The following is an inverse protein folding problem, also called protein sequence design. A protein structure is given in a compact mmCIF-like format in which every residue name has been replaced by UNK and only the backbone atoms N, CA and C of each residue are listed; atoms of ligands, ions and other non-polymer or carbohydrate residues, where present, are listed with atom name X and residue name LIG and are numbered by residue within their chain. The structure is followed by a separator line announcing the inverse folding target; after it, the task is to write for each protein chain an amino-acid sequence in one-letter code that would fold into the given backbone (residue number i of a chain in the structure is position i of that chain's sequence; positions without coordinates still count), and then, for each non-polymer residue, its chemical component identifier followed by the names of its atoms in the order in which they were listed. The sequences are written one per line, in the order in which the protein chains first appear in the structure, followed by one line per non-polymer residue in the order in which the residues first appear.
data_IF_376250540899
#
_entry.id   IF_376250540899
#
_cell.length_a   1.000
_cell.length_b   1.000
_cell.length_c   1.000
_cell.angle_alpha   90.00
_cell.angle_beta   90.00
_cell.angle_gamma   90.00
#
_symmetry.space_group_name_H-M   'P 1'
#
loop_
_entity.id
_entity.type
_entity.pdbx_description
1 polymer ?
#
# COMPACT_ATOMS: atom_id res chain seq x y z
N UNK A 1 6.84 14.11 3.34
CA UNK A 1 6.98 13.11 3.92
C UNK A 1 7.67 11.70 3.74
N UNK A 2 8.71 11.23 4.75
CA UNK A 2 9.40 9.84 4.02
C UNK A 2 8.76 8.49 4.31
N UNK A 3 8.98 8.04 3.25
CA UNK A 3 8.28 6.38 3.00
C UNK A 3 9.12 5.15 3.19
N UNK A 4 9.35 4.52 4.44
CA UNK A 4 9.94 3.29 4.19
C UNK A 4 9.98 2.64 3.33
N UNK A 5 11.13 1.71 2.64
CA UNK A 5 11.22 1.00 1.95
C UNK A 5 11.94 -0.05 1.81
N UNK A 6 11.81 -1.00 1.65
CA UNK A 6 12.79 -2.64 0.93
C UNK A 6 12.55 -3.03 -0.16
N UNK A 7 13.96 -3.09 -0.66
CA UNK A 7 13.89 -3.13 -2.12
C UNK A 7 14.41 -5.05 -1.95
N UNK A 8 14.10 -5.55 -2.67
CA UNK A 8 14.39 -6.80 -2.89
C UNK A 8 14.81 -6.64 -4.66
N UNK A 9 16.08 -7.29 -4.81
CA UNK A 9 16.51 -7.32 -6.20
C UNK A 9 17.35 -8.76 -7.06
N UNK A 10 16.57 -9.35 -7.47
CA UNK A 10 16.84 -10.76 -7.91
C UNK A 10 18.49 -10.41 -8.51
N UNK A 11 19.39 -11.72 -8.77
CA UNK A 11 20.48 -11.43 -8.88
C UNK A 11 20.14 -11.12 -10.50
N UNK A 12 19.55 -11.63 -11.67
CA UNK A 12 18.99 -10.96 -12.95
C UNK A 12 17.71 -10.29 -12.77
N UNK A 13 17.47 -9.33 -12.78
CA UNK A 13 16.06 -8.93 -13.20
C UNK A 13 15.85 -9.02 -14.28
N UNK A 14 14.29 -9.35 -14.15
CA UNK A 14 14.03 -9.04 -15.73
C UNK A 14 13.69 -7.79 -16.63
N UNK A 15 13.61 -6.91 -15.41
CA UNK A 15 13.04 -5.36 -15.90
C UNK A 15 11.47 -5.31 -15.48
N UNK A 16 11.13 -6.43 -14.51
CA UNK A 16 9.76 -6.30 -13.98
C UNK A 16 9.92 -5.73 -12.72
N UNK A 17 8.45 -4.53 -12.43
CA UNK A 17 8.75 -4.25 -11.21
C UNK A 17 7.22 -4.77 -10.00
N UNK A 18 7.37 -4.74 -9.27
CA UNK A 18 6.45 -5.22 -8.28
C UNK A 18 6.27 -4.05 -7.07
N UNK A 19 5.41 -2.86 -7.24
CA UNK A 19 5.11 -2.30 -5.84
C UNK A 19 4.19 -2.74 -4.85
N UNK A 20 4.78 -3.37 -3.82
CA UNK A 20 4.00 -4.24 -2.81
C UNK A 20 3.67 -3.81 -1.30
N UNK A 21 2.23 -3.40 -1.60
CA UNK A 21 1.94 -2.55 -0.10
C UNK A 21 1.12 -3.63 0.81
N UNK A 22 1.35 -3.76 1.97
CA UNK A 22 1.33 -4.29 3.34
C UNK A 22 0.33 -3.62 3.88
N UNK A 23 -0.85 -3.95 4.78
CA UNK A 23 -1.51 -3.03 5.51
C UNK A 23 -0.81 -2.95 7.03
N UNK A 24 -0.19 -4.00 7.28
CA UNK A 24 0.91 -3.50 8.57
C UNK A 24 1.98 -3.38 9.06
N UNK A 25 2.82 -3.79 7.59
CA UNK A 25 4.53 -3.45 7.67
C UNK A 25 4.84 -4.01 6.20
N UNK A 26 6.02 -2.92 5.84
CA UNK A 26 6.26 -3.67 4.64
C UNK A 26 7.22 -4.93 5.06
N UNK A 27 7.99 -5.26 6.20
CA UNK A 27 8.61 -5.99 6.45
C UNK A 27 7.35 -7.69 6.61
N UNK A 28 6.40 -7.92 6.75
CA UNK A 28 5.36 -8.66 7.08
C UNK A 28 5.24 -10.10 5.98
N UNK A 29 5.61 -9.73 5.10
CA UNK A 29 5.82 -11.06 3.96
C UNK A 29 6.97 -10.87 3.41
N UNK A 30 8.26 -10.09 4.07
CA UNK A 30 10.08 -10.39 3.69
C UNK A 30 10.70 -11.21 4.34
N UNK A 31 9.66 -12.19 5.28
CA UNK A 31 10.44 -13.69 5.61
C UNK A 31 10.93 -14.43 4.74
N UNK A 32 11.88 -15.05 4.85
CA UNK A 32 12.23 -16.70 4.42
C UNK A 32 11.00 -17.30 3.62
N UNK A 33 10.85 -17.63 2.13
CA UNK A 33 9.53 -18.53 1.83
C UNK A 33 8.35 -17.21 1.72
N UNK A 34 8.37 -16.34 2.42
CA UNK A 34 7.42 -15.03 2.23
C UNK A 34 6.93 -15.19 1.03
N UNK A 35 5.89 -13.92 0.86
CA UNK A 35 5.41 -13.63 -0.26
C UNK A 35 6.00 -12.98 -1.49
N UNK A 36 6.71 -12.29 -0.57
CA UNK A 36 7.76 -11.25 -1.91
C UNK A 36 8.99 -12.17 -2.66
N UNK A 37 9.47 -13.16 -1.20
CA UNK A 37 10.49 -13.92 -2.11
C UNK A 37 9.84 -14.92 -3.10
N UNK A 38 8.35 -15.29 -3.08
CA UNK A 38 7.85 -16.02 -4.41
C UNK A 38 7.64 -15.39 -4.83
N UNK A 39 7.54 -13.80 -5.26
CA UNK A 39 7.00 -13.07 -5.99
C UNK A 39 8.25 -13.10 -6.81
N UNK A 40 9.09 -12.67 -6.03
CA UNK A 40 10.86 -12.20 -6.54
C UNK A 40 10.62 -13.30 -7.82
N UNK A 41 11.19 -14.73 -6.88
CA UNK A 41 11.42 -16.08 -7.52
C UNK A 41 11.06 -16.64 -8.97
N UNK A 42 9.81 -16.02 -8.63
CA UNK A 42 8.47 -16.61 -9.82
C UNK A 42 8.89 -16.03 -11.09
N UNK A 43 8.76 -14.68 -11.07
CA UNK A 43 8.57 -13.65 -12.04
C UNK A 43 9.91 -13.22 -12.10
N UNK A 44 11.40 -12.98 -11.63
CA UNK A 44 12.37 -12.43 -11.54
C UNK A 44 12.33 -11.10 -11.59
N UNK A 45 11.28 -10.62 -10.79
CA UNK A 45 11.12 -9.12 -10.85
C UNK A 45 11.71 -8.52 -9.57
N UNK A 46 12.18 -7.26 -9.42
CA UNK A 46 12.10 -6.59 -8.50
C UNK A 46 11.17 -5.90 -7.77
N UNK A 47 11.35 -6.28 -6.47
CA UNK A 47 10.25 -6.12 -5.85
C UNK A 47 10.72 -4.93 -4.61
N UNK A 48 9.37 -3.79 -4.72
CA UNK A 48 9.82 -2.57 -3.66
C UNK A 48 8.58 -2.82 -2.64
N UNK A 49 8.64 -3.26 -1.31
CA UNK A 49 7.72 -3.40 -0.29
C UNK A 49 8.20 -2.03 0.21
N UNK A 50 6.63 -1.30 0.09
CA UNK A 50 6.79 -0.31 1.09
C UNK A 50 5.83 0.13 1.89
N UNK A 51 5.83 1.32 3.09
CA UNK A 51 5.28 1.01 3.67
C UNK A 51 4.39 2.70 3.62
N UNK A 52 2.61 3.12 3.44
CA UNK A 52 1.98 4.11 3.46
C UNK A 52 1.87 4.64 4.79
N UNK A 53 1.69 6.23 5.02
CA UNK A 53 1.28 6.88 5.91
C UNK A 53 0.99 6.35 6.81
N UNK A 54 0.59 6.55 8.83
CA UNK A 54 -0.02 5.73 9.14
C UNK A 54 0.20 3.83 9.22
N UNK A 55 1.29 3.34 8.18
CA UNK A 55 1.25 1.90 8.40
C UNK A 55 2.59 1.48 8.84
N UNK A 56 3.18 0.37 9.66
CA UNK A 56 4.47 0.47 9.80
C UNK A 56 5.16 1.39 11.03
N UNK A 57 6.30 1.48 10.38
CA UNK A 57 7.06 2.32 10.68
C UNK A 57 6.48 4.43 10.75
N UNK A 58 5.59 4.53 9.92
CA UNK A 58 5.17 5.44 10.09
C UNK A 58 3.68 5.90 10.86
N UNK A 59 3.33 4.63 11.55
CA UNK A 59 2.69 5.05 12.60
C UNK A 59 2.74 5.27 13.79
N UNK A 60 1.90 6.67 14.04
CA UNK A 60 2.43 7.63 14.87
C UNK A 60 1.78 7.27 16.11
N UNK A 61 3.53 6.49 17.22
CA UNK A 61 2.90 6.22 18.39
C UNK A 61 2.35 6.90 19.20
N UNK A 62 1.10 7.08 19.37
CA UNK A 62 0.19 7.99 20.28
C UNK A 62 -0.09 6.61 21.49
N UNK A 63 0.72 7.56 22.45
CA UNK A 63 0.85 7.09 23.73
C UNK A 63 -0.78 6.50 24.37
N UNK A 64 -0.91 5.98 24.21
CA UNK A 64 -1.92 4.51 25.70
C UNK A 64 -3.19 5.10 25.83
N UNK A 65 -3.52 6.26 25.06
CA UNK A 65 -4.88 7.12 25.63
C UNK A 65 -5.49 6.72 24.51
N UNK A 66 -6.71 5.37 23.83
CA UNK A 66 -7.82 5.21 22.99
C UNK A 66 -8.74 5.77 22.65
N UNK A 67 -8.40 6.79 22.37
CA UNK A 67 -9.85 7.92 21.89
C UNK A 67 -10.14 7.38 20.67
N UNK A 68 -10.84 6.64 20.56
CA UNK A 68 -11.38 5.31 19.88
C UNK A 68 -10.35 4.82 18.83
N UNK A 69 -9.72 4.20 19.26
CA UNK A 69 -8.62 3.36 18.40
C UNK A 69 -9.36 1.93 18.37
N UNK A 70 -10.27 1.67 19.54
CA UNK A 70 -10.58 0.44 19.60
C UNK A 70 -11.94 0.24 19.16
N UNK A 71 -12.67 1.09 18.34
CA UNK A 71 -13.48 1.48 17.89
C UNK A 71 -13.95 1.41 16.69
N UNK A 72 -12.71 2.68 16.01
CA UNK A 72 -12.91 2.88 14.44
C UNK A 72 -12.13 2.88 13.62
N UNK A 73 -10.76 2.04 14.36
CA UNK A 73 -9.35 1.43 14.06
C UNK A 73 -8.22 2.86 14.46
N UNK A 74 -7.12 2.19 14.35
CA UNK A 74 -5.62 2.69 14.30
C UNK A 74 -5.63 4.21 14.19
N UNK A 75 -5.96 4.82 12.86
CA UNK A 75 -5.69 5.79 12.12
C UNK A 75 -6.87 6.86 12.15
N UNK A 76 -8.24 6.83 13.10
CA UNK A 76 -8.87 7.37 13.64
C UNK A 76 -8.85 8.97 13.98
N UNK A 77 -7.28 9.50 14.45
CA UNK A 77 -6.90 10.40 15.02
C UNK A 77 -6.52 11.53 13.97
N UNK A 78 -5.36 10.79 12.92
CA UNK A 78 -4.95 10.91 11.64
C UNK A 78 -6.31 11.56 10.34
N UNK A 79 -7.39 10.73 10.43
CA UNK A 79 -8.82 10.70 9.57
C UNK A 79 -9.01 11.79 10.07
N UNK A 80 -9.23 12.07 10.97
CA UNK A 80 -10.08 13.27 11.43
C UNK A 80 -9.02 14.75 11.61
N UNK A 81 -8.01 14.84 11.52
CA UNK A 81 -7.04 15.60 11.21
C UNK A 81 -6.80 15.99 9.64
N UNK A 82 -6.86 15.32 9.27
CA UNK A 82 -6.92 15.31 7.56
C UNK A 82 -8.20 15.78 7.36
N UNK A 83 -9.46 15.38 7.82
CA UNK A 83 -10.30 16.07 7.34
C UNK A 83 -10.78 17.61 8.27
N UNK A 84 -10.20 17.77 8.97
CA UNK A 84 -10.35 19.00 9.25
C UNK A 84 -9.24 20.00 8.79
N UNK A 85 -8.80 19.77 7.91
CA UNK A 85 -7.70 20.30 6.73
C UNK A 85 -8.29 20.33 5.69
N UNK A 86 -9.46 19.67 5.52
CA UNK A 86 -10.28 19.68 4.27
C UNK A 86 -9.62 18.59 3.24
N UNK A 87 -8.75 17.58 3.76
CA UNK A 87 -8.30 16.21 2.76
C UNK A 87 -8.89 15.06 3.33
N UNK A 88 -8.75 14.11 1.98
CA UNK A 88 -8.89 12.17 2.35
C UNK A 88 -7.93 12.22 2.99
N UNK A 89 -7.72 11.03 3.69
CA UNK A 89 -6.85 10.68 4.10
C UNK A 89 -6.43 8.95 3.50
N UNK A 90 -7.79 9.02 3.12
CA UNK A 90 -7.02 7.66 1.70
C UNK A 90 -6.72 8.24 0.35
N UNK A 91 -7.21 9.77 0.17
CA UNK A 91 -6.51 10.27 -0.92
C UNK A 91 -5.46 10.61 -0.53
N UNK A 92 -4.61 10.71 0.36
CA UNK A 92 -3.61 11.24 0.97
C UNK A 92 -2.59 9.90 0.74
N UNK A 93 -2.98 8.77 0.97
CA UNK A 93 -2.47 7.57 1.07
C UNK A 93 -2.03 6.81 -0.79
N UNK A 94 -3.41 6.94 -1.51
CA UNK A 94 -3.02 7.27 -2.52
C UNK A 94 -2.15 7.72 -3.33
N UNK A 95 -1.63 9.09 -3.07
CA UNK A 95 -1.06 9.92 -3.53
C UNK A 95 0.59 9.64 -2.76
N UNK A 96 0.62 8.82 -2.01
CA UNK A 96 1.54 7.64 -1.23
C UNK A 96 2.00 7.06 -2.28
N UNK A 97 1.02 6.20 -2.91
CA UNK A 97 1.09 4.55 -3.54
C UNK A 97 1.48 5.35 -5.27
N UNK A 98 1.40 7.00 -5.94
CA UNK A 98 1.39 7.14 -7.20
C UNK A 98 2.90 7.76 -7.22
N UNK A 99 3.52 8.36 -5.84
CA UNK A 99 4.76 8.68 -5.62
C UNK A 99 5.97 7.74 -5.11
N UNK A 100 5.35 6.33 -5.16
CA UNK A 100 6.08 5.16 -5.05
C UNK A 100 6.42 4.93 -6.49
N UNK A 101 5.12 4.76 -7.18
CA UNK A 101 4.82 4.04 -8.17
C UNK A 101 6.05 5.00 -9.33
N UNK A 102 5.64 6.10 -9.23
CA UNK A 102 7.02 6.99 -9.91
C UNK A 102 8.59 6.96 -9.70
N UNK A 103 8.49 7.15 -8.31
CA UNK A 103 10.37 6.57 -7.79
C UNK A 103 10.49 5.35 -8.27
N UNK A 104 9.69 4.12 -8.36
CA UNK A 104 10.32 2.65 -8.69
C UNK A 104 10.59 3.17 -10.31
N UNK A 105 9.39 3.59 -10.89
CA UNK A 105 9.67 3.22 -12.41
C UNK A 105 10.75 4.53 -12.44
N UNK A 106 10.94 5.37 -12.13
CA UNK A 106 12.41 6.11 -12.33
C UNK A 106 13.83 5.72 -12.15
N UNK A 107 13.49 4.70 -11.35
CA UNK A 107 14.88 3.71 -10.97
C UNK A 107 14.83 2.15 -11.31
N UNK A 108 14.16 2.13 -12.24
CA UNK A 108 14.20 0.79 -13.11
C UNK A 108 14.91 0.96 -14.37
N UNK A 109 16.36 0.84 -14.11
CA UNK A 109 17.11 0.54 -15.34
C UNK A 109 16.42 -0.38 -17.01
N UNK A 110 15.53 0.61 -17.93
CA UNK A 110 14.52 -0.08 -18.74
C UNK A 110 15.14 -0.44 -19.98
N UNK A 111 16.21 -0.99 -20.04
CA UNK A 111 16.44 -2.14 -21.17
C UNK A 111 15.12 -3.08 -21.31
N UNK A 112 14.64 -2.30 -21.95
CA UNK A 112 13.05 -2.98 -22.45
C UNK A 112 11.87 -3.72 -21.92
N UNK A 113 12.01 -2.62 -20.76
CA UNK A 113 10.73 -2.76 -19.81
C UNK A 113 10.09 -1.79 -20.27
N UNK A 114 8.00 -1.95 -20.42
CA UNK A 114 7.14 -0.87 -20.66
C UNK A 114 7.07 0.10 -19.45
N UNK A 115 8.19 -0.10 -18.74
CA UNK A 115 8.12 1.09 -17.70
C UNK A 115 6.71 0.61 -16.53
N UNK A 116 5.74 0.18 -16.72
CA UNK A 116 4.61 -0.80 -16.04
C UNK A 116 4.97 -0.92 -15.14
N UNK A 117 4.50 -0.87 -13.55
CA UNK A 117 4.20 -2.07 -12.73
C UNK A 117 3.38 -2.76 -12.39
N UNK A 118 3.43 -3.67 -11.78
CA UNK A 118 2.95 -4.87 -10.90
C UNK A 118 2.26 -4.21 -9.57
N UNK A 119 1.14 -3.76 -9.36
CA UNK A 119 0.85 -3.09 -8.02
C UNK A 119 0.15 -4.65 -7.03
N UNK A 120 0.51 -4.60 -6.03
CA UNK A 120 -0.24 -5.55 -4.97
C UNK A 120 -0.37 -4.71 -3.68
N UNK A 121 -1.94 -4.89 -3.32
CA UNK A 121 -2.21 -4.10 -2.52
C UNK A 121 -2.71 -5.24 -1.21
N UNK A 122 -2.51 -5.14 0.03
CA UNK A 122 -3.17 -6.04 0.75
C UNK A 122 -3.60 -5.34 1.83
N UNK A 123 -4.61 -5.92 2.53
CA UNK A 123 -5.46 -5.07 3.26
C UNK A 123 -6.04 -3.86 3.80
N UNK A 124 -5.50 -2.99 4.63
CA UNK A 124 -5.90 -1.58 4.69
C UNK A 124 -4.74 -0.61 3.08
N UNK A 125 -3.89 -1.23 3.05
CA UNK A 125 -3.27 -0.38 1.60
C UNK A 125 -3.90 -0.90 0.72
N UNK A 126 -4.67 -2.23 0.11
CA UNK A 126 -5.25 -1.89 -0.61
C UNK A 126 -6.39 -1.23 -1.09
N UNK A 127 -7.44 -0.68 -0.57
CA UNK A 127 -7.97 0.43 -1.23
C UNK A 127 -7.25 1.60 -1.65
N UNK A 128 -6.15 2.30 -1.20
CA UNK A 128 -5.00 2.93 -1.67
C UNK A 128 -3.97 2.49 -3.18
N UNK A 129 -4.40 1.44 -3.13
CA UNK A 129 -3.43 0.95 -3.92
C UNK A 129 -5.03 0.97 -5.21
N UNK A 130 -6.01 0.19 -4.99
CA UNK A 130 -7.47 0.65 -5.98
C UNK A 130 -7.79 1.96 -6.85
N UNK A 131 -7.29 2.90 -5.67
CA UNK A 131 -7.51 4.43 -6.45
C UNK A 131 -6.80 4.73 -7.05
N UNK A 132 -5.32 4.49 -6.48
CA UNK A 132 -4.14 4.49 -7.56
C UNK A 132 -4.48 3.98 -8.91
N UNK A 133 -4.61 2.70 -8.86
CA UNK A 133 -4.78 2.16 -10.09
C UNK A 133 -6.07 2.68 -10.99
N UNK A 134 -6.64 2.98 -10.35
CA UNK A 134 -8.06 3.90 -11.09
C UNK A 134 -7.70 5.43 -11.48
N UNK A 135 -6.38 6.06 -10.91
CA UNK A 135 -6.42 7.46 -11.45
C UNK A 135 -5.21 7.21 -12.06
N UNK A 136 -4.49 6.46 -12.41
CA UNK A 136 -3.19 6.36 -13.23
C UNK A 136 -3.25 4.85 -13.72
N UNK A 137 -4.16 4.41 -14.53
CA UNK A 137 -4.27 2.82 -15.19
C UNK A 137 -2.55 2.70 -15.86
N UNK A 138 -2.48 3.58 -16.71
CA UNK A 138 -1.46 3.77 -17.95
C UNK A 138 -0.42 3.25 -17.01
N UNK A 139 0.32 3.33 -15.75
CA UNK A 139 1.05 2.95 -15.25
C UNK A 139 1.37 1.94 -14.18
N UNK A 140 0.56 0.85 -14.76
CA UNK A 140 0.37 -0.58 -14.03
C UNK A 140 -0.07 -1.24 -15.27
N UNK A 141 0.85 -2.39 -15.02
CA UNK A 141 0.58 -3.52 -15.85
C UNK A 141 -0.70 -4.46 -15.62
N UNK A 142 -0.42 -4.86 -14.13
CA UNK A 142 -1.45 -5.59 -13.46
C UNK A 142 -1.71 -5.00 -11.86
N UNK A 143 -2.79 -5.12 -11.68
CA UNK A 143 -3.30 -5.18 -9.99
C UNK A 143 -3.71 -6.39 -9.62
N UNK A 144 -2.99 -5.97 -8.31
CA UNK A 144 -4.12 -7.52 -7.18
C UNK A 144 -4.46 -6.89 -5.78
N UNK A 145 -5.38 -7.07 -5.45
CA UNK A 145 -5.84 -6.42 -4.06
C UNK A 145 -6.41 -7.71 -3.40
N UNK A 146 -6.12 -7.70 -2.37
CA UNK A 146 -5.99 -9.05 -1.38
C UNK A 146 -7.00 -8.69 -0.25
N UNK A 147 -7.23 -9.44 1.15
CA UNK A 147 -8.17 -8.70 2.10
C UNK A 147 -8.58 -7.62 2.01
N UNK A 148 -9.25 -7.21 1.07
CA UNK A 148 -10.26 -6.05 1.13
C UNK A 148 -11.57 -6.33 1.27
N UNK A 149 -12.30 -4.94 1.24
CA UNK A 149 -13.40 -4.53 1.46
C UNK A 149 -14.00 -4.71 0.08
N UNK A 150 -14.71 -5.58 -0.37
CA UNK A 150 -14.77 -6.04 -1.79
C UNK A 150 -16.27 -4.58 -2.38
N UNK A 151 -17.33 -4.27 -1.53
CA UNK A 151 -17.67 -3.09 -1.74
C UNK A 151 -18.58 -2.66 -0.55
N UNK A 152 -19.12 -1.16 -1.05
CA UNK A 152 -19.47 -0.22 0.44
C UNK A 152 -20.55 -1.08 0.70
N UNK A 153 -21.22 -2.06 0.44
CA UNK A 153 -22.51 -2.24 0.55
C UNK A 153 -21.91 -3.14 2.18
N UNK A 154 -20.92 -3.95 2.15
CA UNK A 154 -20.19 -4.87 3.07
C UNK A 154 -20.20 -3.73 4.91
N UNK A 155 -20.16 -2.92 4.26
CA UNK A 155 -19.78 -2.02 5.72
C UNK A 155 -21.08 -1.38 5.93
N UNK A 156 -22.14 -1.54 4.88
CA UNK A 156 -23.27 -0.92 5.55
C UNK A 156 -23.93 -2.24 5.71
N UNK A 157 -23.80 -3.23 6.16
CA UNK A 157 -24.33 -4.39 6.30
C UNK A 157 -23.49 -5.27 7.60
N UNK A 158 -22.33 -4.59 7.93
CA UNK A 158 -21.27 -5.11 8.93
C UNK A 158 -21.13 -3.82 9.52
N UNK A 159 -22.03 -2.95 10.11
CA UNK A 159 -21.88 -1.86 10.73
C UNK A 159 -20.28 -1.76 11.70
N UNK A 160 -20.65 -2.98 12.53
CA UNK A 160 -19.68 -3.09 13.99
C UNK A 160 -17.63 -3.71 13.41
N UNK A 161 -18.08 -3.54 11.88
CA UNK A 161 -16.77 -4.08 10.86
C UNK A 161 -15.49 -2.81 11.56
N UNK A 162 -14.30 -3.37 12.13
CA UNK A 162 -13.37 -2.63 12.20
C UNK A 162 -12.75 -1.55 10.86
N UNK A 163 -11.73 -0.20 11.18
CA UNK A 163 -11.51 0.16 10.09
C UNK A 163 -12.82 0.80 9.37
N UNK A 164 -13.48 1.32 9.10
CA UNK A 164 -14.67 1.76 8.63
C UNK A 164 -14.54 3.50 8.31
N UNK A 165 -13.71 4.06 9.20
CA UNK A 165 -13.08 5.60 9.11
C UNK A 165 -12.08 5.68 8.19
N UNK A 166 -11.08 4.64 7.88
CA UNK A 166 -10.45 4.57 6.26
C UNK A 166 -11.33 5.28 5.30
N UNK A 167 -12.40 5.17 5.31
CA UNK A 167 -12.99 5.44 3.54
C UNK A 167 -13.43 6.80 3.65
#
# INVERSE_FOLDING_TARGET
INLPALAFVPPKPTGKAVLYLHGLSMAEDAKPGGRIEKLMKKQNAIVLSAELRGIGETETGHDKQDYGRGQFGRDVQEIYLAYLTGRSYVGMRTGDVLALTQFLSANLETDGNSGKIHLVGQGEAAIPALHAAALAPEQFESVALDEMIATWAEIVATPESLNQAAS
#
